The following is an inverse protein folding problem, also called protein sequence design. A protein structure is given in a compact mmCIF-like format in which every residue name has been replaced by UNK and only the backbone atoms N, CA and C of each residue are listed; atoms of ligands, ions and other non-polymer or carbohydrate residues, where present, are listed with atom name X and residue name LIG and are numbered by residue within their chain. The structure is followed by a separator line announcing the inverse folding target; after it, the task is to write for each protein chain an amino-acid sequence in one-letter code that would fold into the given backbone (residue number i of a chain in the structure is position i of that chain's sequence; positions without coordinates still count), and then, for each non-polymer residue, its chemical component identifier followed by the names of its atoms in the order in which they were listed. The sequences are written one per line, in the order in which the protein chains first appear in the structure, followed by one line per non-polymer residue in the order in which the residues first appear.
data_IF_199406629353
#
_entry.id   IF_199406629353
#
_cell.length_a   1.000
_cell.length_b   1.000
_cell.length_c   1.000
_cell.angle_alpha   90.00
_cell.angle_beta   90.00
_cell.angle_gamma   90.00
#
_symmetry.space_group_name_H-M   'P 1'
#
loop_
_entity.id
_entity.type
_entity.pdbx_description
1 polymer ?
#
# COMPACT_ATOMS: atom_id res chain seq x y z
N UNK A 1 9.01 29.25 6.78
CA UNK A 1 7.64 28.25 6.75
C UNK A 1 8.29 26.85 6.29
N UNK A 2 8.25 25.99 7.98
CA UNK A 2 8.44 24.56 7.66
C UNK A 2 7.87 23.66 6.74
N UNK A 3 8.76 23.25 5.63
CA UNK A 3 7.84 22.50 4.68
C UNK A 3 6.94 20.76 5.30
N UNK A 4 5.95 20.87 5.73
CA UNK A 4 5.46 20.03 6.32
C UNK A 4 5.77 18.75 5.08
N UNK A 5 6.36 17.82 5.56
CA UNK A 5 6.58 16.97 4.58
C UNK A 5 5.25 15.89 5.23
N UNK A 6 4.38 16.46 4.45
CA UNK A 6 2.81 15.39 4.68
C UNK A 6 3.03 14.03 3.63
N UNK A 7 3.35 12.96 4.30
CA UNK A 7 3.75 11.53 3.80
C UNK A 7 2.52 11.64 3.34
N UNK A 8 2.50 11.28 1.75
CA UNK A 8 1.07 10.73 1.08
C UNK A 8 0.87 9.32 1.30
N UNK A 9 1.42 8.26 1.68
CA UNK A 9 1.31 6.63 1.54
C UNK A 9 2.20 6.27 2.95
N UNK A 10 1.79 5.43 3.92
CA UNK A 10 2.55 4.82 4.77
C UNK A 10 2.44 3.02 4.55
N UNK A 11 3.41 2.39 4.67
CA UNK A 11 3.32 0.40 4.54
C UNK A 11 3.87 0.33 5.58
N UNK A 12 3.16 -0.85 6.29
CA UNK A 12 3.45 -1.31 7.14
C UNK A 12 3.32 -3.25 6.57
N UNK A 13 4.48 -3.00 7.36
CA UNK A 13 4.69 -4.58 6.97
C UNK A 13 4.70 -5.31 8.54
N UNK A 14 3.74 -6.28 8.19
CA UNK A 14 3.32 -6.62 10.17
C UNK A 14 3.44 -8.16 10.08
N UNK A 15 4.44 -8.21 10.84
CA UNK A 15 5.41 -9.59 11.17
C UNK A 15 5.14 -10.75 12.49
N UNK A 16 4.80 -10.26 13.18
CA UNK A 16 4.05 -10.32 14.59
C UNK A 16 3.03 -9.26 15.11
N UNK A 17 2.62 -10.17 15.85
CA UNK A 17 1.03 -9.45 15.99
C UNK A 17 0.89 -8.32 16.43
N UNK A 18 1.57 -7.65 16.58
CA UNK A 18 0.99 -5.99 17.11
C UNK A 18 0.66 -5.04 16.34
N UNK A 19 -0.07 -4.53 16.11
CA UNK A 19 -0.87 -3.40 14.97
C UNK A 19 -2.26 -2.91 15.41
N UNK A 20 -2.41 -2.55 16.90
CA UNK A 20 -3.73 -1.96 17.22
C UNK A 20 -3.65 -0.31 17.25
N UNK A 21 -2.41 0.21 17.14
CA UNK A 21 -1.75 1.44 17.65
C UNK A 21 -1.28 1.87 16.69
N UNK A 22 -1.22 1.59 15.33
CA UNK A 22 -0.06 2.04 14.58
C UNK A 22 -1.30 2.81 13.88
N UNK A 23 -2.35 2.40 12.90
CA UNK A 23 -3.16 3.67 12.70
C UNK A 23 -3.31 5.20 13.39
N UNK A 24 -3.65 4.82 15.15
CA UNK A 24 -3.52 5.96 15.72
C UNK A 24 -2.37 7.02 15.70
N UNK A 25 -1.15 6.34 15.19
CA UNK A 25 -0.07 7.33 15.00
C UNK A 25 0.25 7.77 13.71
N UNK A 26 -0.36 7.40 12.65
CA UNK A 26 -0.71 7.35 11.23
C UNK A 26 -1.70 8.76 11.18
N UNK A 27 -2.11 8.82 11.95
CA UNK A 27 -3.78 9.56 11.96
C UNK A 27 -3.54 10.74 13.06
N UNK A 28 -2.73 10.84 13.83
CA UNK A 28 -2.08 12.09 14.14
C UNK A 28 -0.86 12.75 13.26
N UNK A 29 -0.43 11.96 12.45
CA UNK A 29 0.55 12.04 11.11
C UNK A 29 -0.20 12.77 10.34
N UNK A 30 -1.35 12.96 10.08
CA UNK A 30 -2.46 13.11 9.07
C UNK A 30 -1.97 12.30 7.92
N UNK A 31 -1.44 11.18 7.28
CA UNK A 31 -1.00 10.18 6.66
C UNK A 31 -2.76 9.89 5.62
N UNK A 32 -2.45 10.45 4.84
CA UNK A 32 -3.81 9.96 3.23
C UNK A 32 -4.14 8.51 3.45
N UNK A 33 -3.65 7.95 3.18
CA UNK A 33 -3.18 6.58 3.01
C UNK A 33 -2.48 5.51 3.55
N UNK A 34 -2.62 4.09 4.21
CA UNK A 34 -2.03 3.34 5.00
C UNK A 34 -2.46 1.92 4.20
N UNK A 35 -0.78 1.59 4.00
CA UNK A 35 -1.07 0.01 3.71
C UNK A 35 -0.67 -1.05 4.71
N UNK A 36 -1.27 -2.32 4.44
CA UNK A 36 -0.77 -3.19 5.67
C UNK A 36 -0.34 -4.39 4.92
N UNK A 37 0.39 -4.66 4.72
CA UNK A 37 0.81 -6.02 4.95
C UNK A 37 0.83 -7.11 6.33
N UNK A 38 -0.26 -8.42 6.16
CA UNK A 38 0.08 -8.82 7.06
C UNK A 38 -0.65 -10.33 6.93
N UNK A 39 0.12 -11.42 7.57
CA UNK A 39 -0.20 -12.83 6.91
C UNK A 39 -0.75 -13.13 6.00
N UNK A 40 -0.19 -12.80 4.81
CA UNK A 40 -0.07 -12.36 3.31
C UNK A 40 -1.37 -11.62 2.60
N UNK A 41 -2.04 -10.74 3.68
CA UNK A 41 -3.48 -10.11 3.01
C UNK A 41 -2.06 -8.55 2.86
N UNK A 42 -2.73 -7.91 1.77
CA UNK A 42 -2.80 -6.20 1.39
C UNK A 42 -4.13 -5.94 1.74
N UNK A 43 -3.56 -5.10 2.78
CA UNK A 43 -5.46 -3.95 3.26
C UNK A 43 -4.77 -2.67 2.89
N UNK A 44 -5.58 -1.43 2.48
CA UNK A 44 -5.31 -0.66 2.44
C UNK A 44 -6.69 0.49 3.45
N UNK A 45 -6.20 1.32 4.01
CA UNK A 45 -7.27 2.22 4.44
C UNK A 45 -6.50 3.88 4.16
N UNK A 46 -7.88 4.31 4.10
CA UNK A 46 -7.77 5.86 4.12
C UNK A 46 -8.22 6.61 5.07
N UNK A 47 -7.70 8.08 5.41
CA UNK A 47 -7.61 8.85 6.33
C UNK A 47 -9.69 9.73 5.45
N UNK A 48 -10.52 9.26 6.44
CA UNK A 48 -11.43 10.28 5.72
C UNK A 48 -12.45 10.54 6.94
N UNK A 49 -12.67 11.81 7.07
CA UNK A 49 -13.27 12.62 8.38
C UNK A 49 -12.42 12.80 9.52
N UNK A 50 -11.02 12.12 9.65
CA UNK A 50 -10.20 11.95 11.27
C UNK A 50 -10.20 10.36 11.13
N UNK A 51 -10.58 9.77 10.39
CA UNK A 51 -10.91 8.19 10.83
C UNK A 51 -10.13 7.46 9.58
N UNK A 52 -9.90 6.08 10.09
CA UNK A 52 -9.16 5.53 8.82
C UNK A 52 -10.46 4.25 7.99
N UNK A 53 -10.63 4.52 7.22
CA UNK A 53 -11.54 3.14 6.51
C UNK A 53 -11.23 2.52 5.16
N UNK A 54 -11.08 1.31 5.82
CA UNK A 54 -10.86 0.21 5.07
C UNK A 54 -10.80 0.24 3.67
N UNK A 55 -10.03 0.16 2.17
CA UNK A 55 -10.72 0.08 0.66
C UNK A 55 -9.84 -0.81 -0.02
N UNK A 56 -10.55 -1.44 -1.05
CA UNK A 56 -10.37 -2.21 -2.13
C UNK A 56 -9.62 -2.09 -3.04
N UNK A 57 -8.86 -0.62 -3.11
CA UNK A 57 -8.20 0.40 -4.00
C UNK A 57 -7.47 1.21 -3.60
N UNK A 58 -6.21 1.77 -4.48
CA UNK A 58 -5.47 2.97 -3.43
C UNK A 58 -6.01 4.27 -4.36
N UNK A 59 -6.79 5.17 -3.24
CA UNK A 59 -6.70 6.35 -3.94
C UNK A 59 -5.09 6.82 -4.53
N UNK A 60 -4.37 6.31 -4.44
CA UNK A 60 -2.86 7.15 -4.52
C UNK A 60 -2.54 6.65 -5.81
N UNK A 61 -2.88 5.11 -6.57
CA UNK A 61 -2.89 4.22 -7.67
C UNK A 61 -4.24 3.81 -7.71
N UNK A 62 -4.64 4.43 -8.33
CA UNK A 62 -6.22 3.97 -8.46
C UNK A 62 -6.21 2.79 -9.90
N UNK A 63 -5.11 3.29 -10.51
CA UNK A 63 -5.40 2.05 -11.68
C UNK A 63 -4.06 0.75 -11.65
N UNK A 64 -3.84 0.47 -10.03
CA UNK A 64 -2.77 -0.13 -9.78
C UNK A 64 -4.03 -1.71 -9.33
N UNK A 65 -3.37 -2.79 -9.98
CA UNK A 65 -4.15 -3.48 -9.28
C UNK A 65 -3.80 -4.24 -8.23
N UNK A 66 -4.41 -4.30 -7.82
CA UNK A 66 -3.85 -4.80 -5.77
C UNK A 66 -3.82 -6.23 -6.14
N UNK A 67 -4.37 -7.07 -6.19
CA UNK A 67 -4.41 -8.31 -6.78
C UNK A 67 -3.04 -8.80 -7.31
N UNK A 68 -2.78 -7.88 -8.26
CA UNK A 68 -1.95 -8.57 -9.58
C UNK A 68 -0.12 -8.20 -8.39
N UNK A 69 0.06 -7.26 -7.45
CA UNK A 69 0.91 -6.24 -6.68
C UNK A 69 0.88 -7.94 -5.55
N UNK A 70 0.00 -7.82 -5.07
CA UNK A 70 0.12 -9.13 -4.05
C UNK A 70 0.55 -10.38 -4.69
N UNK A 71 0.38 -11.00 -6.14
CA UNK A 71 1.00 -12.02 -6.91
C UNK A 71 2.60 -12.27 -6.73
N UNK A 72 3.01 -10.83 -7.14
CA UNK A 72 4.77 -10.58 -6.59
C UNK A 72 5.40 -10.33 -5.29
N UNK A 73 4.21 -9.90 -4.22
CA UNK A 73 4.71 -9.89 -3.05
C UNK A 73 5.22 -10.91 -2.09
N UNK A 74 4.74 -12.74 -2.75
CA UNK A 74 5.19 -13.46 -2.56
C UNK A 74 6.05 -14.48 -3.22
N UNK A 75 6.84 -13.70 -4.24
CA UNK A 75 8.14 -14.19 -4.87
C UNK A 75 9.17 -14.39 -3.67
N UNK A 76 10.11 -15.91 -3.75
CA UNK A 76 11.20 -15.83 -3.04
C UNK A 76 11.75 -15.05 -3.57
N UNK A 77 12.74 -14.49 -4.72
CA UNK A 77 13.38 -13.55 -5.33
C UNK A 77 13.32 -12.65 -5.41
N UNK A 78 13.20 -11.43 -4.74
CA UNK A 78 12.97 -9.77 -4.75
C UNK A 78 13.25 -9.29 -6.14
N UNK A 79 14.52 -10.02 -6.75
CA UNK A 79 15.21 -9.12 -7.99
C UNK A 79 13.77 -9.23 -9.11
N UNK A 80 13.83 -10.78 -8.96
CA UNK A 80 12.78 -11.75 -9.97
C UNK A 80 11.20 -11.20 -10.11
N UNK A 81 10.78 -10.87 -8.67
CA UNK A 81 9.60 -9.97 -8.52
C UNK A 81 9.18 -8.68 -9.07
N UNK A 82 10.08 -7.67 -8.69
CA UNK A 82 10.26 -6.11 -9.22
C UNK A 82 10.38 -6.75 -10.66
N UNK A 83 11.39 -7.37 -11.69
CA UNK A 83 11.61 -7.42 -13.12
C UNK A 83 10.16 -7.48 -13.46
N UNK A 84 9.69 -9.06 -13.13
CA UNK A 84 8.13 -9.46 -13.88
C UNK A 84 6.78 -8.64 -13.70
N UNK A 85 6.74 -7.86 -12.15
CA UNK A 85 6.12 -7.17 -12.02
C UNK A 85 5.72 -5.84 -12.64
N UNK A 86 7.29 -5.21 -13.25
CA UNK A 86 7.47 -4.02 -14.47
C UNK A 86 6.81 -4.63 -15.35
N UNK A 87 7.59 -5.70 -15.65
CA UNK A 87 6.82 -6.26 -17.12
C UNK A 87 5.69 -6.18 -17.72
N UNK A 88 4.74 -6.97 -16.61
CA UNK A 88 3.33 -7.01 -16.34
C UNK A 88 2.64 -5.52 -16.50
N UNK A 89 2.99 -4.89 -15.85
CA UNK A 89 2.37 -3.82 -15.72
C UNK A 89 2.47 -2.70 -17.64
N UNK A 90 3.33 -3.21 -17.53
CA UNK A 90 4.14 -2.64 -18.91
C UNK A 90 3.14 -3.31 -20.21
N UNK A 91 3.16 -4.29 -20.43
CA UNK A 91 2.36 -5.04 -21.03
C UNK A 91 0.61 -4.54 -20.89
N UNK A 92 -0.02 -4.97 -20.06
CA UNK A 92 -1.03 -4.19 -19.52
C UNK A 92 -1.30 -2.44 -19.96
N UNK A 93 -0.44 -1.87 -20.26
CA UNK A 93 -0.70 -0.47 -20.40
C UNK A 93 -0.65 -0.26 -21.87
N UNK A 94 0.05 -1.42 -23.04
CA UNK A 94 -0.02 -1.22 -24.41
C UNK A 94 -1.09 -2.19 -24.88
N UNK A 95 -2.25 -2.58 -24.42
CA UNK A 95 -2.96 -3.72 -24.24
C UNK A 95 -4.33 -2.79 -25.10
N UNK A 96 -4.26 -1.76 -24.96
CA UNK A 96 -5.98 -0.18 -25.47
C UNK A 96 -5.48 0.13 -26.89
#
# INVERSE_FOLDING_TARGET
MPHEINQYLAIEVVITSGGIKTLEIYQGLGVPEVWFWQKELLTVYFLQNGEYIQQAKSQLFPNLDLSLLKKYLQYDEPFDAVLDFRNQLRNSLFSI
#
